data_IF_520212942596
#
_entry.id   IF_520212942596
#
_cell.length_a   1.000
_cell.length_b   1.000
_cell.length_c   1.000
_cell.angle_alpha   90.00
_cell.angle_beta   90.00
_cell.angle_gamma   90.00
#
_symmetry.space_group_name_H-M   'P 1'
#
loop_
_entity.id
_entity.type
_entity.pdbx_description
1 polymer ?
#
# COMPACT_ATOMS: atom_id res chain seq x y z
N UNK A 1 12.65 -18.88 1.05
CA UNK A 1 10.97 -19.03 1.13
C UNK A 1 10.62 -17.34 1.27
N UNK A 2 9.48 -16.93 0.31
CA UNK A 2 9.00 -16.13 -0.20
C UNK A 2 7.44 -15.85 -0.05
N UNK A 3 6.24 -14.56 0.00
CA UNK A 3 4.77 -14.67 -0.40
C UNK A 3 5.27 -13.64 -1.46
N UNK A 4 4.30 -13.85 -2.31
CA UNK A 4 4.64 -13.27 -3.69
C UNK A 4 2.81 -13.00 -4.00
N UNK A 5 2.83 -11.48 -4.01
CA UNK A 5 1.20 -11.29 -3.99
C UNK A 5 1.34 -9.97 -5.42
N UNK A 6 0.19 -10.71 -5.97
CA UNK A 6 -0.39 -9.40 -7.19
C UNK A 6 -1.66 -9.12 -7.17
N UNK A 7 -2.24 -8.11 -7.47
CA UNK A 7 -3.53 -7.62 -7.63
C UNK A 7 -3.99 -8.52 -9.37
N UNK A 8 -3.41 -8.86 -10.16
CA UNK A 8 -4.10 -9.61 -11.04
C UNK A 8 -3.58 -11.42 -10.83
N UNK A 9 -4.64 -12.21 -11.06
CA UNK A 9 -4.38 -13.67 -10.71
C UNK A 9 -3.83 -14.07 -11.90
N UNK A 10 -3.53 -13.13 -13.17
CA UNK A 10 -2.68 -14.15 -13.94
C UNK A 10 -1.51 -14.15 -13.99
N UNK A 11 -1.14 -13.17 -13.34
CA UNK A 11 0.78 -13.09 -13.26
C UNK A 11 1.18 -13.73 -11.95
N UNK A 12 0.19 -14.53 -11.37
CA UNK A 12 0.88 -15.47 -10.31
C UNK A 12 0.34 -16.59 -10.88
N UNK A 13 -0.56 -16.93 -12.04
CA UNK A 13 -0.65 -18.22 -12.18
C UNK A 13 0.70 -18.88 -12.75
N UNK A 14 1.44 -18.49 -13.54
CA UNK A 14 2.85 -19.00 -13.48
C UNK A 14 3.43 -20.00 -12.89
N UNK A 15 3.01 -18.70 -11.68
CA UNK A 15 4.32 -20.25 -10.24
C UNK A 15 3.38 -21.20 -10.08
N UNK A 16 2.51 -20.95 -10.53
CA UNK A 16 1.69 -22.76 -9.79
C UNK A 16 2.24 -24.07 -11.14
N UNK A 17 2.01 -23.39 -12.03
CA UNK A 17 3.27 -24.13 -12.96
C UNK A 17 4.29 -24.64 -12.59
N UNK A 18 5.69 -23.57 -12.35
CA UNK A 18 6.35 -23.95 -12.07
C UNK A 18 6.89 -24.77 -10.84
N UNK A 19 5.82 -25.17 -9.78
CA UNK A 19 6.03 -25.60 -8.35
C UNK A 19 5.46 -26.51 -8.61
N UNK A 20 3.64 -26.86 -9.58
CA UNK A 20 3.06 -28.20 -9.76
C UNK A 20 3.25 -29.54 -10.91
N UNK A 21 4.56 -28.66 -11.99
CA UNK A 21 4.94 -29.29 -13.23
C UNK A 21 6.76 -29.37 -13.28
N UNK A 22 7.20 -28.35 -12.79
CA UNK A 22 8.18 -28.05 -13.20
C UNK A 22 9.36 -28.80 -11.72
N UNK A 23 8.19 -28.78 -10.72
CA UNK A 23 9.02 -28.61 -9.39
C UNK A 23 10.07 -27.79 -8.77
N UNK A 24 9.70 -26.74 -9.20
CA UNK A 24 10.68 -25.29 -9.26
C UNK A 24 10.19 -24.22 -8.13
N UNK A 25 10.68 -23.19 -7.57
CA UNK A 25 9.96 -22.55 -6.72
C UNK A 25 9.39 -22.96 -5.35
N UNK A 26 9.49 -24.14 -5.18
CA UNK A 26 8.51 -24.85 -3.78
C UNK A 26 8.15 -24.21 -2.32
N UNK A 27 10.00 -22.98 -2.49
CA UNK A 27 9.10 -22.20 -1.29
C UNK A 27 8.85 -20.81 -1.71
N UNK A 28 8.14 -20.60 -2.70
CA UNK A 28 7.34 -19.68 -3.26
C UNK A 28 5.57 -19.65 -2.06
N UNK A 29 4.66 -18.76 -1.70
CA UNK A 29 3.43 -19.13 -2.25
C UNK A 29 3.09 -17.88 -3.32
N UNK A 30 2.29 -18.09 -3.96
CA UNK A 30 1.95 -16.93 -4.85
C UNK A 30 0.25 -16.42 -4.07
N UNK A 31 -0.13 -15.70 -4.19
CA UNK A 31 -1.52 -14.95 -3.64
C UNK A 31 -1.46 -13.46 -4.29
N UNK A 32 -3.15 -13.48 -4.52
CA UNK A 32 -4.14 -12.53 -5.27
C UNK A 32 -5.51 -12.39 -4.78
N UNK A 33 -5.81 -11.22 -5.06
CA UNK A 33 -7.73 -11.05 -4.36
C UNK A 33 -8.04 -12.02 -5.00
N UNK A 34 -9.23 -12.82 -3.81
CA UNK A 34 -10.51 -13.51 -4.54
C UNK A 34 -9.40 -14.83 -4.80
N UNK A 35 -8.68 -15.54 -4.61
CA UNK A 35 -8.28 -16.20 -4.72
C UNK A 35 -8.71 -18.08 -3.96
N UNK A 36 -9.33 -16.96 -2.77
CA UNK A 36 -10.38 -18.06 -2.01
C UNK A 36 -11.86 -17.04 -1.13
N UNK A 37 -13.15 -17.33 -1.38
CA UNK A 37 -13.85 -16.83 -0.80
C UNK A 37 -13.80 -16.03 0.44
N UNK A 38 -13.03 -16.25 1.30
CA UNK A 38 -13.15 -15.98 2.48
C UNK A 38 -12.71 -14.10 2.21
N UNK A 39 -13.50 -13.30 3.41
CA UNK A 39 -13.03 -11.87 3.57
C UNK A 39 -11.61 -11.59 3.59
N UNK A 40 -10.78 -12.38 4.04
CA UNK A 40 -8.86 -12.39 4.00
C UNK A 40 -8.55 -12.30 2.63
N UNK A 41 -9.44 -12.72 1.86
CA UNK A 41 -8.63 -12.42 0.27
C UNK A 41 -9.55 -11.44 -0.57
N UNK A 42 -10.50 -10.71 0.11
CA UNK A 42 -11.38 -10.05 -0.73
C UNK A 42 -11.16 -8.77 -1.38
N UNK A 43 -9.71 -8.62 -1.17
CA UNK A 43 -9.10 -7.53 -2.08
C UNK A 43 -7.47 -7.53 -1.92
N UNK A 44 -6.90 -6.80 -2.18
CA UNK A 44 -5.42 -6.76 -2.65
C UNK A 44 -5.03 -6.14 -0.80
N UNK A 45 -5.76 -5.10 0.05
CA UNK A 45 -5.27 -5.18 1.09
C UNK A 45 -5.28 -5.85 2.29
N UNK A 46 -6.31 -6.77 2.05
CA UNK A 46 -6.82 -7.67 2.94
C UNK A 46 -5.69 -9.11 2.44
N UNK A 47 -5.47 -9.26 1.59
CA UNK A 47 -4.32 -10.51 0.95
C UNK A 47 -3.19 -10.28 1.50
N UNK A 48 -2.63 -8.16 1.41
CA UNK A 48 -1.73 -8.32 2.43
C UNK A 48 -1.15 -8.52 3.60
N UNK A 49 -2.23 -7.83 4.39
CA UNK A 49 -2.51 -8.10 5.84
C UNK A 49 -2.50 -9.51 5.89
N UNK A 50 -3.43 -10.12 5.85
CA UNK A 50 -2.92 -11.81 5.51
C UNK A 50 -1.92 -12.05 5.30
N UNK A 51 -1.48 -12.48 4.60
CA UNK A 51 0.52 -12.61 4.53
C UNK A 51 1.42 -12.09 5.49
N UNK A 52 1.32 -10.53 5.72
CA UNK A 52 1.67 -10.43 7.41
C UNK A 52 1.20 -11.58 8.49
N UNK A 53 -0.16 -10.98 8.91
CA UNK A 53 -0.39 -11.52 9.97
C UNK A 53 -0.02 -13.00 9.41
N UNK A 54 -0.88 -14.38 8.95
CA UNK A 54 0.01 -15.42 8.42
C UNK A 54 0.76 -16.10 7.74
N UNK A 55 1.60 -15.20 7.45
CA UNK A 55 2.76 -15.75 6.37
C UNK A 55 3.83 -16.28 7.36
N UNK A 56 3.69 -16.87 8.33
CA UNK A 56 4.68 -16.93 9.96
C UNK A 56 6.36 -16.39 9.28
N UNK A 57 6.07 -14.96 9.30
CA UNK A 57 7.63 -14.42 9.51
C UNK A 57 8.33 -14.71 7.84
N UNK A 58 7.34 -14.99 7.12
CA UNK A 58 7.82 -14.97 5.37
C UNK A 58 7.89 -13.57 4.96
N UNK A 59 9.05 -13.11 4.37
CA UNK A 59 8.76 -11.76 3.71
C UNK A 59 8.20 -11.68 2.49
N UNK A 60 7.11 -10.87 2.22
CA UNK A 60 6.38 -10.44 1.46
C UNK A 60 6.52 -9.41 0.25
N UNK A 61 6.15 -9.91 -0.85
CA UNK A 61 6.81 -8.94 -2.04
C UNK A 61 5.56 -8.66 -2.77
N UNK A 62 5.66 -7.80 -3.11
CA UNK A 62 4.30 -7.33 -4.20
C UNK A 62 5.15 -7.55 -5.68
N UNK A 63 5.25 -8.39 -6.23
CA UNK A 63 5.81 -8.57 -8.22
C UNK A 63 5.84 -7.49 -8.83
N UNK A 64 4.94 -6.36 -8.39
CA UNK A 64 4.91 -5.41 -8.91
C UNK A 64 4.88 -4.36 -8.45
N UNK A 65 5.22 -2.59 -8.73
CA UNK A 65 4.66 -1.74 -7.73
C UNK A 65 3.08 -1.95 -8.05
N UNK A 66 2.76 -1.77 -6.87
CA UNK A 66 0.98 -1.44 -7.14
C UNK A 66 0.47 0.24 -6.15
N UNK A 67 0.50 1.29 -6.99
CA UNK A 67 0.12 2.54 -6.25
C UNK A 67 -1.36 2.67 -5.71
N UNK A 68 -1.03 3.48 -4.48
CA UNK A 68 -2.12 3.55 -3.39
C UNK A 68 -1.94 2.16 -2.42
N UNK A 69 -1.51 1.74 -2.65
CA UNK A 69 -0.78 0.85 -1.43
C UNK A 69 -0.44 1.42 -0.32
N UNK A 70 0.91 2.28 -0.64
CA UNK A 70 1.18 3.46 0.57
C UNK A 70 0.79 3.51 1.33
N UNK A 71 -0.57 4.21 1.28
CA UNK A 71 -1.26 4.99 2.04
C UNK A 71 -1.90 3.85 3.34
N UNK A 72 -1.35 2.55 2.83
CA UNK A 72 -1.91 1.31 4.07
C UNK A 72 -0.62 0.49 4.65
N UNK A 73 0.20 0.60 3.64
CA UNK A 73 2.06 0.12 3.95
C UNK A 73 2.78 0.37 3.89
N UNK A 74 4.09 -0.03 5.00
CA UNK A 74 5.10 0.93 4.58
C UNK A 74 5.91 -0.22 3.19
N UNK A 75 6.25 0.60 1.77
CA UNK A 75 6.84 -0.34 1.18
C UNK A 75 8.39 0.31 0.98
N UNK A 76 8.61 -0.80 0.72
CA UNK A 76 10.44 -0.55 0.32
C UNK A 76 10.90 -1.34 -1.31
N UNK A 77 11.60 -0.75 -2.33
CA UNK A 77 11.95 -0.95 -3.70
C UNK A 77 13.02 -2.33 -3.29
N UNK A 78 12.60 -3.00 -4.09
CA UNK A 78 13.63 -3.92 -4.12
C UNK A 78 14.39 -3.98 -5.68
N UNK A 79 15.19 -4.99 -5.95
CA UNK A 79 15.57 -5.53 -7.72
C UNK A 79 14.02 -4.69 -8.10
N UNK A 80 13.68 -4.30 -9.13
CA UNK A 80 12.67 -4.14 -10.09
C UNK A 80 12.32 -5.20 -11.11
N UNK A 81 11.25 -5.64 -10.92
CA UNK A 81 10.12 -4.96 -10.41
C UNK A 81 9.67 -5.12 -8.90
N UNK A 82 10.39 -5.82 -8.09
CA UNK A 82 10.11 -6.17 -6.41
C UNK A 82 9.92 -5.36 -5.86
N UNK A 83 8.33 -5.05 -4.84
CA UNK A 83 8.68 -3.94 -3.66
C UNK A 83 8.53 -5.36 -2.57
N UNK A 84 8.78 -4.75 -1.67
CA UNK A 84 8.64 -5.33 -0.43
C UNK A 84 7.59 -4.37 0.54
N UNK A 85 6.80 -5.48 0.69
CA UNK A 85 5.73 -4.64 1.99
C UNK A 85 6.30 -5.32 3.11
N UNK A 86 7.24 -3.90 3.98
CA UNK A 86 7.58 -4.04 5.29
C UNK A 86 7.01 -4.14 6.77
N UNK A 87 5.69 -3.55 6.59
CA UNK A 87 4.62 -3.51 7.79
C UNK A 87 3.06 -2.32 7.23
N UNK A 88 2.64 -2.40 8.32
CA UNK A 88 1.58 -1.36 8.19
C UNK A 88 2.40 0.09 8.32
N UNK A 89 1.77 1.31 7.40
CA UNK A 89 2.27 1.81 7.48
C UNK A 89 1.70 3.04 8.53
N UNK A 90 2.98 3.79 9.84
CA UNK A 90 2.28 4.64 10.54
C UNK A 90 2.50 6.16 10.20
N UNK A 91 1.54 6.41 10.94
CA UNK A 91 1.99 8.06 10.38
C UNK A 91 3.22 8.77 10.57
N UNK A 92 3.46 9.69 10.00
CA UNK A 92 4.75 9.87 10.34
C UNK A 92 5.10 11.19 11.17
N UNK A 93 6.20 10.77 12.66
CA UNK A 93 6.32 12.15 13.40
C UNK A 93 6.79 13.41 12.99
N UNK A 94 6.60 13.23 11.59
CA UNK A 94 7.05 15.16 11.81
C UNK A 94 6.03 16.01 11.25
N UNK A 95 4.52 15.14 11.09
CA UNK A 95 3.46 15.77 10.84
C UNK A 95 3.29 17.12 11.72
N UNK A 96 2.81 18.02 10.57
CA UNK A 96 2.19 19.29 11.24
C UNK A 96 0.82 18.77 11.22
N UNK A 97 0.18 18.91 12.48
CA UNK A 97 -0.89 18.62 12.73
C UNK A 97 -1.78 20.20 12.49
N UNK A 98 -3.30 19.48 12.02
CA UNK A 98 -4.10 20.64 11.17
C UNK A 98 -5.67 19.96 11.91
N UNK A 99 -5.67 18.64 11.67
CA UNK A 99 -7.22 18.15 12.15
C UNK A 99 -8.15 19.36 11.90
N UNK A 100 -8.60 19.44 10.31
CA UNK A 100 -9.59 20.01 9.83
C UNK A 100 -10.49 19.25 9.24
N UNK A 101 -11.51 19.40 9.73
CA UNK A 101 -12.82 18.53 9.07
C UNK A 101 -13.24 18.93 7.65
N UNK A 102 -13.62 17.71 6.53
CA UNK A 102 -13.93 18.00 5.44
C UNK A 102 -15.01 16.79 5.14
N UNK A 103 -16.35 17.13 5.15
CA UNK A 103 -17.41 16.31 4.81
C UNK A 103 -17.33 14.85 5.56
N UNK A 104 -16.65 13.95 5.07
CA UNK A 104 -16.41 12.51 5.29
C UNK A 104 -14.68 12.33 5.59
N UNK A 105 -14.14 13.04 5.16
CA UNK A 105 -12.40 12.98 5.53
C UNK A 105 -12.40 14.11 6.75
N UNK A 106 -11.46 13.98 7.32
CA UNK A 106 -10.30 14.65 7.90
C UNK A 106 -9.26 14.86 7.53
N UNK A 107 -8.28 16.10 7.13
CA UNK A 107 -7.33 16.36 6.88
C UNK A 107 -6.33 16.48 8.80
N UNK A 108 -5.50 15.44 8.60
CA UNK A 108 -5.04 15.32 10.26
C UNK A 108 -3.58 16.28 9.87
N UNK A 109 -2.92 16.43 8.62
CA UNK A 109 -2.45 17.48 8.83
C UNK A 109 -1.04 17.45 7.09
N UNK A 110 0.12 18.16 7.55
CA UNK A 110 0.96 18.17 6.09
C UNK A 110 2.25 17.64 7.12
N UNK A 111 3.25 16.85 5.94
CA UNK A 111 4.59 16.73 6.24
C UNK A 111 5.20 17.85 4.82
N UNK A 112 6.24 18.30 5.51
CA UNK A 112 7.28 19.25 4.30
C UNK A 112 8.34 18.27 4.10
N UNK A 113 9.41 18.45 3.26
CA UNK A 113 10.49 18.03 2.88
C UNK A 113 11.44 19.04 1.65
N UNK A 114 12.01 19.62 2.19
CA UNK A 114 12.76 20.43 1.42
C UNK A 114 13.23 19.65 0.22
N UNK A 115 13.08 19.42 -1.29
CA UNK A 115 13.94 18.92 -2.09
C UNK A 115 14.62 19.84 -3.49
N UNK A 116 15.36 20.37 -2.42
CA UNK A 116 16.48 21.35 -3.45
C UNK A 116 16.11 22.97 -3.45
N UNK A 117 15.29 22.94 -4.79
CA UNK A 117 14.85 24.27 -4.85
C UNK A 117 13.26 24.26 -4.61
N UNK A 118 12.48 22.88 -4.72
CA UNK A 118 11.32 22.41 -4.34
C UNK A 118 11.08 22.16 -3.13
N UNK A 119 9.78 22.19 -3.32
CA UNK A 119 9.08 21.53 -1.71
C UNK A 119 8.15 20.44 -1.65
N UNK A 120 8.25 19.62 -1.41
CA UNK A 120 7.33 18.52 -1.64
C UNK A 120 6.42 18.55 0.03
N UNK A 121 5.05 18.77 -0.62
CA UNK A 121 4.03 19.08 0.64
C UNK A 121 3.05 17.52 0.24
N UNK A 122 3.30 17.05 1.38
CA UNK A 122 2.18 15.49 1.26
C UNK A 122 1.37 15.46 2.46
N UNK A 123 -0.55 16.04 2.21
CA UNK A 123 -1.04 15.94 2.97
C UNK A 123 -1.65 14.90 3.63
N UNK A 124 -1.95 14.56 4.98
CA UNK A 124 -2.41 13.43 5.56
C UNK A 124 -3.67 13.05 5.88
N UNK A 125 -4.56 12.28 5.15
CA UNK A 125 -6.02 12.39 5.40
C UNK A 125 -6.59 11.25 5.94
N UNK A 126 -7.87 11.10 6.97
CA UNK A 126 -8.59 10.15 7.71
C UNK A 126 -9.82 10.17 6.76
N UNK A 127 -10.49 8.97 6.40
CA UNK A 127 -11.27 8.66 6.33
C UNK A 127 -12.59 8.59 7.03
N UNK A 128 -13.35 9.41 7.64
CA UNK A 128 -14.09 9.05 9.31
C UNK A 128 -15.27 8.05 9.04
N UNK A 129 -16.13 8.35 7.64
CA UNK A 129 -16.92 7.91 7.05
C UNK A 129 -17.08 7.40 5.45
N UNK A 130 -18.13 5.91 5.32
CA UNK A 130 -17.59 5.81 3.92
C UNK A 130 -17.86 7.06 2.62
N UNK A 131 -17.05 7.10 1.80
CA UNK A 131 -17.16 7.65 0.97
C UNK A 131 -18.32 7.48 -0.08
N UNK A 132 -19.07 8.18 0.48
CA UNK A 132 -20.18 7.88 -0.79
C UNK A 132 -20.10 8.58 -2.38
N UNK A 133 -18.99 9.00 -2.92
CA UNK A 133 -18.45 9.48 -4.14
C UNK A 133 -17.09 10.03 -3.91
N UNK A 134 -16.34 10.23 -5.13
CA UNK A 134 -15.30 10.46 -5.55
C UNK A 134 -14.70 12.02 -4.95
N UNK A 135 -14.04 12.59 -4.01
CA UNK A 135 -13.83 13.57 -3.52
C UNK A 135 -12.74 14.30 -3.79
N UNK A 136 -12.81 15.63 -4.37
CA UNK A 136 -11.84 16.13 -5.09
C UNK A 136 -11.00 17.41 -3.91
N UNK A 137 -10.18 17.47 -3.54
CA UNK A 137 -9.69 18.95 -2.51
C UNK A 137 -8.74 19.60 -3.79
N UNK A 138 -8.82 20.69 -3.22
CA UNK A 138 -8.09 21.74 -4.40
C UNK A 138 -6.84 22.75 -3.13
N UNK A 139 -5.88 22.45 -3.13
CA UNK A 139 -4.90 23.06 -2.58
C UNK A 139 -3.93 24.52 -2.84
N UNK A 140 -4.07 25.70 -2.19
CA UNK A 140 -3.89 26.59 -2.70
C UNK A 140 -2.51 27.08 -1.96
N UNK A 141 -1.53 27.29 -2.28
CA UNK A 141 -0.51 27.90 -1.52
C UNK A 141 -0.41 29.72 -1.63
N UNK A 142 -0.08 30.68 -0.30
CA UNK A 142 -0.48 31.82 -0.61
C UNK A 142 1.38 32.14 0.06
N UNK A 143 1.73 33.23 -0.39
CA UNK A 143 2.79 33.91 0.55
C UNK A 143 2.71 34.45 1.92
N UNK A 144 3.33 34.24 2.78
CA UNK A 144 2.93 34.87 3.65
C UNK A 144 4.41 36.70 4.13
N UNK A 145 3.52 37.49 3.00
CA UNK A 145 3.68 38.59 2.99
C UNK A 145 2.00 39.94 3.01
N UNK A 146 2.11 40.12 4.35
CA UNK A 146 1.25 41.00 5.14
C UNK A 146 2.26 42.25 5.55
#
# INVERSE_FOLDING_TARGET
NAILISNDRNEIVPLFYLQNVEGRAGGMAGLFPLIAPEARFADVGATIETALDAGAGRPVYLIKPMPGLEARFDLAPRAAPLVEVTGIATATDALVAVDLPFGPLTLLGYTLVQQGADMLVTLHWRVDERLAADYTTTVQLYDANL
#
